data_IF_397495380893
#
_entry.id   IF_397495380893
#
_cell.length_a   1.000
_cell.length_b   1.000
_cell.length_c   1.000
_cell.angle_alpha   90.00
_cell.angle_beta   90.00
_cell.angle_gamma   90.00
#
_symmetry.space_group_name_H-M   'P 1'
#
loop_
_entity.id
_entity.type
_entity.pdbx_description
1 polymer ?
#
# COMPACT_ATOMS: atom_id res chain seq x y z
N UNK A 1 -18.75 -10.02 -14.63
CA UNK A 1 -17.53 -8.94 -14.61
C UNK A 1 -16.37 -9.29 -13.50
N UNK A 2 -15.10 -9.37 -14.08
CA UNK A 2 -14.19 -9.99 -13.28
C UNK A 2 -13.41 -8.44 -12.84
N UNK A 3 -13.97 -7.99 -11.45
CA UNK A 3 -13.64 -6.91 -10.82
C UNK A 3 -11.72 -6.50 -10.99
N UNK A 4 -11.56 -7.57 -10.50
CA UNK A 4 -10.09 -7.35 -10.39
C UNK A 4 -8.82 -7.78 -11.13
N UNK A 5 -9.56 -9.13 -12.01
CA UNK A 5 -8.65 -9.62 -12.96
C UNK A 5 -8.50 -9.12 -14.29
N UNK A 6 -9.34 -8.18 -14.51
CA UNK A 6 -9.16 -7.56 -16.17
C UNK A 6 -9.16 -6.14 -15.89
N UNK A 7 -8.52 -4.95 -16.84
CA UNK A 7 -8.62 -3.92 -16.93
C UNK A 7 -9.84 -3.38 -17.61
N UNK A 8 -10.23 -4.12 -18.53
CA UNK A 8 -11.65 -4.00 -19.58
C UNK A 8 -12.71 -3.35 -18.94
N UNK A 9 -13.82 -2.79 -19.40
CA UNK A 9 -15.10 -2.25 -18.83
C UNK A 9 -14.76 -0.91 -17.86
N UNK A 10 -16.12 -0.81 -17.41
CA UNK A 10 -16.29 0.40 -16.44
C UNK A 10 -16.87 0.19 -15.39
N UNK A 11 -16.58 0.52 -14.07
CA UNK A 11 -17.49 0.88 -13.15
C UNK A 11 -17.99 2.06 -11.83
N UNK A 12 -18.73 1.64 -11.32
CA UNK A 12 -19.45 2.86 -10.93
C UNK A 12 -18.36 3.07 -10.17
N UNK A 13 -18.99 4.71 -9.17
CA UNK A 13 -17.91 5.44 -8.19
C UNK A 13 -18.25 4.42 -6.76
N UNK A 14 -19.49 4.09 -6.35
CA UNK A 14 -19.36 2.92 -5.55
C UNK A 14 -18.85 1.71 -5.57
N UNK A 15 -18.75 1.02 -6.82
CA UNK A 15 -18.37 -0.76 -7.15
C UNK A 15 -16.43 0.01 -7.35
N UNK A 16 -16.01 1.05 -7.31
CA UNK A 16 -14.82 1.17 -7.17
C UNK A 16 -14.35 1.36 -5.40
N UNK A 17 -15.31 1.56 -4.97
CA UNK A 17 -15.12 1.72 -3.12
C UNK A 17 -15.07 1.02 -2.81
N UNK A 18 -16.28 -0.13 -2.91
CA UNK A 18 -16.14 -1.80 -2.76
C UNK A 18 -14.77 -2.04 -2.60
N UNK A 19 -14.39 -2.23 -4.08
CA UNK A 19 -13.02 -2.72 -4.53
C UNK A 19 -11.95 -2.50 -3.51
N UNK A 20 -11.79 -0.86 -3.76
CA UNK A 20 -10.59 -0.54 -3.13
C UNK A 20 -10.73 -1.01 -1.30
N UNK A 21 -11.75 -0.78 -0.62
CA UNK A 21 -11.63 -1.07 0.64
C UNK A 21 -11.43 -2.30 1.08
N UNK A 22 -11.84 -3.30 0.46
CA UNK A 22 -11.81 -4.83 -0.07
C UNK A 22 -10.33 -4.89 -0.03
N UNK A 23 -9.58 -4.24 -0.72
CA UNK A 23 -7.87 -4.45 -1.37
C UNK A 23 -7.17 -4.25 -0.14
N UNK A 24 -7.95 -2.94 0.60
CA UNK A 24 -7.18 -2.10 1.64
C UNK A 24 -7.14 -3.01 3.11
N UNK A 25 -8.86 -3.51 3.15
CA UNK A 25 -8.79 -4.38 3.81
C UNK A 25 -7.89 -5.79 3.72
N UNK A 26 -7.56 -6.43 2.81
CA UNK A 26 -7.07 -7.90 2.64
C UNK A 26 -5.44 -7.30 2.91
N UNK A 27 -5.14 -6.13 2.60
CA UNK A 27 -3.65 -5.69 2.56
C UNK A 27 -3.17 -5.41 4.06
N UNK A 28 -4.27 -4.89 4.72
CA UNK A 28 -4.07 -4.46 5.91
C UNK A 28 -3.76 -5.81 7.13
N UNK A 29 -4.81 -7.03 6.64
CA UNK A 29 -4.65 -8.11 7.22
C UNK A 29 -3.33 -8.77 7.08
N UNK A 30 -2.91 -8.92 5.58
CA UNK A 30 -1.73 -9.24 4.98
C UNK A 30 -0.20 -8.63 5.83
N UNK A 31 -0.51 -7.46 6.29
CA UNK A 31 0.95 -6.65 6.58
C UNK A 31 0.57 -6.62 8.03
N UNK A 32 -0.46 -7.07 9.24
CA UNK A 32 -0.51 -7.87 9.95
C UNK A 32 0.02 -9.55 10.57
N UNK A 33 -0.93 -10.10 9.69
CA UNK A 33 0.19 -11.08 9.79
C UNK A 33 1.79 -11.34 9.40
N UNK A 34 2.00 -10.42 8.46
CA UNK A 34 3.58 -10.98 8.00
C UNK A 34 4.05 -10.22 9.50
N UNK A 35 3.75 -9.25 10.01
CA UNK A 35 4.03 -8.52 11.18
C UNK A 35 4.28 -9.81 12.87
N UNK A 36 2.98 -10.76 12.58
CA UNK A 36 2.90 -11.49 13.43
C UNK A 36 3.80 -13.06 13.45
N UNK A 37 3.91 -13.39 12.41
CA UNK A 37 4.30 -14.13 11.54
C UNK A 37 5.41 -14.90 11.36
N UNK A 38 5.66 -14.29 10.09
CA UNK A 38 7.06 -14.12 8.93
C UNK A 38 6.74 -12.73 8.44
N UNK A 39 7.86 -12.10 8.14
CA UNK A 39 8.37 -10.85 7.24
C UNK A 39 7.92 -10.99 5.76
N UNK A 40 8.24 -12.13 5.49
CA UNK A 40 8.18 -12.88 3.85
C UNK A 40 6.66 -13.27 3.72
N UNK A 41 6.05 -12.91 4.17
CA UNK A 41 4.46 -12.78 3.75
C UNK A 41 4.24 -11.14 3.76
N UNK A 42 5.07 -10.87 3.90
CA UNK A 42 4.56 -9.54 3.10
C UNK A 42 5.44 -9.15 1.62
N UNK A 43 6.05 -10.09 0.96
CA UNK A 43 5.90 -10.31 -0.32
C UNK A 43 4.85 -10.95 -1.33
N UNK A 44 3.91 -11.77 -0.77
CA UNK A 44 2.78 -11.66 -1.51
C UNK A 44 1.95 -10.50 -1.46
N UNK A 45 1.89 -9.41 -1.01
CA UNK A 45 1.50 -8.07 -1.60
C UNK A 45 1.62 -7.81 -3.04
N UNK A 46 3.00 -8.24 -3.18
CA UNK A 46 3.01 -8.03 -5.07
C UNK A 46 1.92 -8.14 -5.73
N UNK A 47 1.37 -9.24 -5.69
CA UNK A 47 0.34 -10.36 -6.34
C UNK A 47 -0.93 -9.33 -6.31
N UNK A 48 -1.04 -8.16 -5.11
CA UNK A 48 -1.97 -6.98 -5.10
C UNK A 48 -2.11 -6.00 -6.16
N UNK A 49 -0.83 -5.83 -6.72
CA UNK A 49 -0.81 -4.62 -7.60
C UNK A 49 -1.36 -4.93 -8.63
N UNK A 50 -1.78 -5.99 -8.96
CA UNK A 50 -2.71 -5.88 -10.45
C UNK A 50 -4.19 -5.57 -10.19
N UNK A 51 -4.67 -6.01 -9.06
CA UNK A 51 -5.90 -5.80 -8.84
C UNK A 51 -5.99 -3.85 -8.39
N UNK A 52 -5.39 -3.44 -7.91
CA UNK A 52 -5.42 -2.42 -7.54
C UNK A 52 -5.12 -1.53 -8.63
N UNK A 53 -4.49 -1.60 -10.18
CA UNK A 53 -4.19 -1.32 -11.16
C UNK A 53 -5.44 -1.22 -12.07
N UNK A 54 -6.12 -2.63 -12.39
CA UNK A 54 -7.03 -3.39 -12.93
C UNK A 54 -8.40 -2.03 -12.30
N UNK A 55 -8.72 -1.62 -10.84
CA UNK A 55 -9.90 -0.70 -10.46
C UNK A 55 -9.50 0.53 -11.05
N UNK A 56 -8.39 1.08 -10.96
CA UNK A 56 -7.73 2.68 -11.28
C UNK A 56 -8.27 2.62 -12.23
N UNK A 57 -7.65 1.73 -13.37
CA UNK A 57 -8.28 2.08 -15.15
C UNK A 57 -9.50 1.79 -15.09
N UNK A 58 -10.46 1.07 -14.69
CA UNK A 58 -11.65 0.74 -14.88
C UNK A 58 -12.63 2.01 -14.30
N UNK A 59 -12.29 2.81 -13.37
CA UNK A 59 -12.61 3.82 -12.70
C UNK A 59 -12.57 4.98 -14.01
N UNK A 60 -11.20 4.91 -14.24
CA UNK A 60 -10.72 5.90 -15.17
C UNK A 60 -11.58 6.20 -16.63
N UNK A 61 -11.91 4.67 -17.34
CA UNK A 61 -12.64 4.38 -18.41
C UNK A 61 -13.93 4.83 -17.82
N UNK A 62 -14.71 4.48 -16.61
CA UNK A 62 -15.93 5.13 -16.30
C UNK A 62 -16.14 6.92 -16.02
N UNK A 63 -14.49 7.83 -16.41
CA UNK A 63 -14.73 9.06 -16.31
C UNK A 63 -14.41 9.71 -17.90
N UNK A 64 -14.83 8.39 -18.72
CA UNK A 64 -13.99 8.53 -20.31
C UNK A 64 -12.94 9.22 -20.63
N UNK A 65 -11.49 8.47 -19.96
CA UNK A 65 -9.96 8.92 -19.79
C UNK A 65 -9.37 7.55 -20.23
N UNK A 66 -8.10 7.71 -20.21
CA UNK A 66 -8.09 7.05 -20.33
C UNK A 66 -6.58 6.24 -19.01
N UNK A 67 -6.71 4.94 -19.42
CA UNK A 67 -6.56 3.57 -17.71
C UNK A 67 -5.00 4.47 -17.61
N UNK A 68 -4.32 5.08 -18.75
CA UNK A 68 -2.71 5.48 -18.16
C UNK A 68 -2.53 6.69 -17.28
N UNK A 69 -3.71 7.33 -17.14
CA UNK A 69 -4.05 7.98 -15.86
C UNK A 69 -3.81 7.48 -14.37
N UNK A 70 -3.57 6.13 -14.76
CA UNK A 70 -3.28 4.56 -13.44
C UNK A 70 -1.82 5.26 -12.71
N UNK A 71 -1.22 5.91 -13.62
CA UNK A 71 0.47 5.94 -13.44
C UNK A 71 0.50 7.22 -12.45
N UNK A 72 -0.30 7.99 -12.98
CA UNK A 72 -0.24 9.65 -12.52
C UNK A 72 -0.79 9.43 -10.53
N UNK A 73 -1.60 8.57 -10.49
CA UNK A 73 -1.96 8.22 -9.01
C UNK A 73 -1.42 7.47 -8.57
N UNK A 74 -0.63 6.53 -9.31
CA UNK A 74 0.54 5.99 -8.39
C UNK A 74 1.88 6.84 -8.51
N UNK A 75 2.25 8.07 -8.59
CA UNK A 75 2.99 8.94 -8.82
C UNK A 75 2.45 10.00 -7.37
N UNK A 76 0.94 10.05 -7.12
CA UNK A 76 0.31 11.02 -6.20
C UNK A 76 0.35 9.84 -5.28
N UNK A 77 0.57 8.98 -4.84
CA UNK A 77 0.63 7.70 -3.94
C UNK A 77 1.38 7.94 -3.48
N UNK A 78 3.01 7.75 -3.92
CA UNK A 78 3.82 8.20 -3.59
C UNK A 78 3.97 9.49 -2.88
N UNK A 79 3.94 10.66 -3.43
CA UNK A 79 3.92 11.64 -2.63
C UNK A 79 3.16 11.87 -1.42
N UNK A 80 1.90 11.40 -1.25
CA UNK A 80 1.19 11.66 -0.06
C UNK A 80 1.81 10.63 0.90
N UNK A 81 1.95 9.29 0.63
CA UNK A 81 3.10 8.35 1.54
C UNK A 81 4.13 8.97 2.49
N UNK A 82 4.83 10.16 1.41
CA UNK A 82 6.05 10.37 1.55
C UNK A 82 5.95 11.74 2.59
N UNK A 83 4.84 12.27 2.17
CA UNK A 83 4.94 13.41 3.39
C UNK A 83 3.54 13.11 4.29
N UNK A 84 2.68 11.92 4.38
CA UNK A 84 2.17 11.49 5.27
C UNK A 84 2.90 10.77 6.34
N UNK A 85 4.07 10.32 5.89
CA UNK A 85 5.47 9.29 6.24
C UNK A 85 5.98 10.61 7.57
N UNK A 86 6.68 11.66 6.89
CA UNK A 86 7.12 12.29 7.62
C UNK A 86 6.39 12.88 8.98
N UNK A 87 5.16 13.29 8.69
CA UNK A 87 4.38 13.79 9.64
C UNK A 87 3.94 12.93 10.69
N UNK A 88 3.61 11.86 10.22
CA UNK A 88 3.75 10.36 11.58
C UNK A 88 4.67 10.51 12.08
N UNK A 89 6.26 10.46 11.46
CA UNK A 89 7.08 10.26 12.29
C UNK A 89 7.12 11.24 13.30
N UNK A 90 7.14 12.57 13.07
CA UNK A 90 7.14 14.08 13.83
C UNK A 90 6.36 13.95 15.00
N UNK A 91 5.08 13.46 14.63
CA UNK A 91 3.88 13.04 15.19
C UNK A 91 4.28 12.04 16.76
N UNK A 92 4.73 10.92 16.28
CA UNK A 92 5.19 10.03 17.03
C UNK A 92 6.57 10.55 18.09
N UNK A 93 7.27 11.50 17.57
CA UNK A 93 7.78 11.58 18.40
C UNK A 93 9.25 10.78 17.85
N UNK A 94 8.99 10.13 17.18
CA UNK A 94 10.44 8.85 16.77
C UNK A 94 11.71 9.33 16.27
N UNK A 95 12.72 9.22 16.88
CA UNK A 95 13.73 9.62 16.34
C UNK A 95 14.66 8.58 15.43
N UNK A 96 14.42 8.75 14.11
CA UNK A 96 14.90 8.00 13.03
C UNK A 96 16.54 8.33 13.03
N UNK A 97 16.84 8.71 13.66
CA UNK A 97 18.60 8.68 13.58
C UNK A 97 18.87 8.08 15.10
N UNK A 98 18.03 8.18 16.19
CA UNK A 98 18.37 7.09 17.70
C UNK A 98 18.16 5.70 17.31
N UNK A 99 17.18 5.28 16.53
CA UNK A 99 16.53 4.08 16.22
C UNK A 99 18.10 3.60 15.19
N UNK A 100 18.10 4.10 14.19
CA UNK A 100 19.14 3.97 13.24
C UNK A 100 20.56 3.48 14.10
N UNK A 101 20.57 4.40 14.78
CA UNK A 101 21.99 4.33 15.73
C UNK A 101 22.05 2.81 16.68
N UNK A 102 21.02 2.89 17.38
CA UNK A 102 21.13 1.84 17.93
C UNK A 102 20.72 0.07 17.27
N UNK A 103 19.92 0.50 15.99
CA UNK A 103 19.98 -1.38 15.39
C UNK A 103 21.36 -1.18 14.65
N UNK A 104 22.41 0.04 14.64
CA UNK A 104 23.76 -0.28 13.91
C UNK A 104 24.62 -0.76 14.88
N UNK A 105 24.66 0.03 16.26
CA UNK A 105 25.53 -0.80 17.47
C UNK A 105 24.89 -2.26 18.10
N UNK A 106 23.85 -2.79 17.95
CA UNK A 106 23.33 -4.29 18.15
C UNK A 106 24.06 -4.82 17.32
N UNK A 107 23.63 -4.62 15.90
CA UNK A 107 24.05 -5.45 14.75
C UNK A 107 25.48 -6.03 14.53
N UNK A 108 26.75 -4.32 14.79
CA UNK A 108 27.66 -4.78 14.76
C UNK A 108 28.59 -5.54 16.23
N UNK A 109 27.69 -5.31 17.34
CA UNK A 109 28.18 -5.97 18.42
C UNK A 109 27.85 -7.37 18.33
N UNK A 110 26.62 -7.63 17.51
CA UNK A 110 26.50 -9.65 17.03
C UNK A 110 27.57 -9.78 15.92
N UNK A 111 27.81 -9.37 15.15
CA UNK A 111 28.95 -9.78 13.97
C UNK A 111 30.06 -9.83 14.50
N UNK A 112 30.44 -8.98 15.58
CA UNK A 112 31.66 -9.61 16.10
C UNK A 112 31.70 -10.55 16.97
N UNK A 113 30.75 -11.37 16.96
CA UNK A 113 30.62 -12.75 17.39
C UNK A 113 31.32 -13.91 17.06
N UNK A 114 31.70 -13.78 15.27
CA UNK A 114 32.10 -14.70 14.87
C UNK A 114 31.04 -15.71 13.99
N UNK A 115 29.74 -15.90 14.82
CA UNK A 115 28.90 -17.23 14.42
C UNK A 115 27.93 -16.32 13.39
N UNK A 116 27.96 -16.97 11.94
CA UNK A 116 26.65 -16.33 11.20
C UNK A 116 25.89 -16.68 11.39
N UNK A 117 25.50 -18.12 12.26
CA UNK A 117 23.89 -18.26 12.45
C UNK A 117 22.92 -17.64 13.99
N UNK A 118 23.70 -17.09 14.57
CA UNK A 118 23.81 -16.36 16.02
C UNK A 118 23.12 -14.92 15.03
N UNK A 119 23.96 -14.30 14.21
CA UNK A 119 23.89 -13.32 13.30
C UNK A 119 22.52 -12.88 12.55
N UNK A 120 22.37 -14.01 11.83
CA UNK A 120 20.89 -14.39 11.46
C UNK A 120 20.20 -14.55 12.02
N UNK A 121 20.01 -15.55 13.14
CA UNK A 121 18.72 -15.18 13.72
C UNK A 121 18.20 -13.98 14.36
N UNK A 122 19.48 -13.21 14.89
CA UNK A 122 19.39 -11.70 15.14
C UNK A 122 19.07 -10.91 14.60
N UNK A 123 19.09 -11.15 13.14
CA UNK A 123 18.24 -9.93 12.19
C UNK A 123 17.35 -10.69 11.89
N UNK A 124 16.35 -12.22 11.83
CA UNK A 124 15.09 -12.35 12.07
C UNK A 124 14.83 -11.81 13.21
N UNK A 125 15.01 -11.73 14.42
CA UNK A 125 14.32 -11.39 15.60
C UNK A 125 14.07 -9.66 15.55
N UNK A 126 15.47 -9.06 15.14
CA UNK A 126 15.10 -7.67 15.08
C UNK A 126 14.16 -7.07 13.89
N UNK A 127 13.94 -7.97 12.99
CA UNK A 127 13.33 -7.78 11.26
C UNK A 127 11.60 -7.97 12.24
N UNK A 128 11.94 -9.18 12.59
CA UNK A 128 10.20 -9.20 13.60
C UNK A 128 9.28 -7.48 14.37
N UNK A 129 10.71 -7.14 15.59
CA UNK A 129 10.16 -6.42 16.02
C UNK A 129 10.11 -5.02 15.51
N UNK A 130 10.69 -4.88 14.78
CA UNK A 130 10.71 -3.40 13.86
C UNK A 130 9.43 -3.71 12.78
N UNK A 131 8.79 -5.09 12.17
CA UNK A 131 7.38 -5.13 11.67
C UNK A 131 6.47 -4.97 12.64
N UNK A 132 6.36 -4.94 13.66
CA UNK A 132 5.92 -5.17 14.79
C UNK A 132 5.62 -3.48 15.24
N UNK A 133 6.60 -3.47 15.43
CA UNK A 133 6.41 -2.03 16.25
C UNK A 133 5.65 -0.41 15.35
N UNK A 134 6.53 -0.97 13.39
CA UNK A 134 5.69 -0.16 12.48
C UNK A 134 4.77 -0.43 12.06
N UNK A 135 3.99 -1.65 12.56
CA UNK A 135 2.89 -2.31 12.11
C UNK A 135 1.31 -1.16 12.17
N UNK A 136 1.26 -0.65 13.37
CA UNK A 136 0.05 0.41 13.34
C UNK A 136 0.42 1.72 12.97
N UNK A 137 2.11 2.61 12.09
CA UNK A 137 1.99 4.31 11.73
C UNK A 137 1.65 3.41 10.07
N UNK A 138 2.09 1.80 9.89
CA UNK A 138 2.04 1.55 8.25
C UNK A 138 0.70 1.50 8.15
N UNK A 139 0.17 1.30 8.58
CA UNK A 139 -1.56 0.55 8.67
C UNK A 139 -2.10 1.97 8.69
N UNK A 140 -1.82 2.89 9.88
CA UNK A 140 -2.28 4.10 9.43
C UNK A 140 -2.19 5.16 8.25
N UNK A 141 -0.59 4.84 7.51
CA UNK A 141 -0.38 5.89 6.67
C UNK A 141 -0.66 5.70 5.22
N UNK A 142 -1.29 4.12 4.80
CA UNK A 142 -1.62 3.29 4.15
C UNK A 142 -3.14 3.49 3.89
N UNK A 143 -3.69 3.67 5.30
CA UNK A 143 -5.41 4.38 4.88
C UNK A 143 -5.25 5.62 4.94
N UNK A 144 -4.71 6.11 4.80
CA UNK A 144 -4.52 7.65 4.65
C UNK A 144 -3.99 8.06 3.31
N UNK A 145 -3.34 7.37 2.68
CA UNK A 145 -3.14 7.26 1.45
C UNK A 145 -4.03 6.57 0.51
N UNK A 146 -4.78 5.69 0.77
CA UNK A 146 -5.83 5.04 0.26
C UNK A 146 -6.90 5.90 0.10
N UNK A 147 -7.12 6.36 1.35
CA UNK A 147 -8.12 7.57 1.50
C UNK A 147 -8.02 8.56 0.52
N UNK A 148 -6.96 9.41 0.90
CA UNK A 148 -6.94 10.51 0.02
C UNK A 148 -6.55 9.83 -2.10
N UNK A 149 -6.35 9.07 -1.96
CA UNK A 149 -6.50 8.44 -3.69
C UNK A 149 -7.78 7.89 -4.25
N UNK A 150 -8.64 7.85 -3.37
CA UNK A 150 -10.38 7.49 -3.82
C UNK A 150 -10.53 8.58 -3.58
N UNK A 151 -10.40 9.51 -3.03
CA UNK A 151 -11.30 10.94 -2.96
C UNK A 151 -10.75 11.18 -3.94
N UNK A 152 -9.81 11.02 -5.04
CA UNK A 152 -9.19 12.00 -5.81
C UNK A 152 -9.62 11.10 -7.10
N UNK A 153 -9.49 10.41 -6.96
CA UNK A 153 -11.01 9.08 -8.18
C UNK A 153 -12.10 9.51 -7.69
N UNK A 154 -12.80 10.42 -6.50
CA UNK A 154 -14.27 10.50 -6.69
C UNK A 154 -14.23 11.50 -7.41
N UNK A 155 -13.49 12.80 -6.99
CA UNK A 155 -13.59 13.86 -8.02
C UNK A 155 -14.11 13.92 -9.71
N UNK A 156 -13.48 12.78 -10.63
CA UNK A 156 -13.84 12.51 -11.75
C UNK A 156 -15.10 12.06 -11.89
N UNK A 157 -16.08 12.75 -12.70
CA UNK A 157 -17.68 12.58 -12.87
C UNK A 157 -17.67 11.59 -13.96
N UNK A 158 -18.47 10.31 -13.67
CA UNK A 158 -18.87 9.33 -14.68
C UNK A 158 -19.65 9.86 -16.26
N UNK A 159 -19.20 9.23 -17.38
CA UNK A 159 -19.26 9.81 -18.59
C UNK A 159 -20.65 9.38 -18.57
N UNK A 160 -22.02 9.59 -19.08
CA UNK A 160 -23.41 9.03 -19.16
C UNK A 160 -23.67 8.79 -20.06
N UNK A 161 -22.88 8.92 -21.18
CA UNK A 161 -22.89 8.23 -22.33
C UNK A 161 -21.98 7.13 -22.51
N UNK A 162 -22.39 6.07 -23.62
CA UNK A 162 -21.68 5.38 -24.42
C UNK A 162 -20.25 5.88 -24.56
N UNK A 163 -19.42 4.93 -24.23
CA UNK A 163 -17.72 5.88 -24.53
C UNK A 163 -17.08 4.31 -25.16
N UNK A 164 -15.68 4.56 -25.75
CA UNK A 164 -15.05 3.54 -25.71
C UNK A 164 -14.62 2.04 -25.03
N UNK A 165 -15.01 2.83 -24.15
CA UNK A 165 -15.00 1.15 -22.62
C UNK A 165 -15.82 0.33 -22.63
N UNK A 166 -17.36 1.11 -23.31
CA UNK A 166 -18.55 0.63 -23.18
C UNK A 166 -19.68 1.22 -22.06
N UNK A 167 -21.10 0.50 -22.06
CA UNK A 167 -22.12 1.23 -21.63
C UNK A 167 -21.71 1.64 -20.50
N UNK A 168 -22.59 2.94 -19.82
CA UNK A 168 -22.65 3.41 -18.48
C UNK A 168 -22.52 2.27 -17.58
N UNK A 169 -21.68 2.51 -16.72
CA UNK A 169 -21.67 1.57 -15.21
C UNK A 169 -22.68 1.83 -15.12
N UNK A 170 -23.18 0.38 -14.31
CA UNK A 170 -24.84 0.13 -14.15
C UNK A 170 -24.50 0.47 -12.18
#
# INVERSE_FOLDING_TARGET
MELYFSPNGRISQGTYWRGVITLFVISAVLSAVAAYVSPFIGFLGIIFIWPWIALHVKRFHDAGKTGWLTLAMVVLAFIVSFVVGMLLMGAFGVDAASMQQEMMEDMESMQSSGDPGAVMAYAMEQSKKMAQKQLIPNLLSSGIVTAAIGFVMSLFKSDPADNQYGPPAA
#
